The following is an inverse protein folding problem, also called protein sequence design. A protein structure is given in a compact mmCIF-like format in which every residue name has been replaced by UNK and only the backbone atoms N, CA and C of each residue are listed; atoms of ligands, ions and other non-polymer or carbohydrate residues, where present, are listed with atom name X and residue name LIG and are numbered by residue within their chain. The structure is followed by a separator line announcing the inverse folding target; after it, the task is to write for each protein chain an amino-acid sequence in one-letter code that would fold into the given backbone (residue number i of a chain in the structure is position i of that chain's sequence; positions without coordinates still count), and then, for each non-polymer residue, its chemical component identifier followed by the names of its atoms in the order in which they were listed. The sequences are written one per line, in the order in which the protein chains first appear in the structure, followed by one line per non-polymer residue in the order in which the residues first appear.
data_IF_543342304385
#
_entry.id   IF_543342304385
#
_cell.length_a   1.000
_cell.length_b   1.000
_cell.length_c   1.000
_cell.angle_alpha   90.00
_cell.angle_beta   90.00
_cell.angle_gamma   90.00
#
_symmetry.space_group_name_H-M   'P 1'
#
loop_
_entity.id
_entity.type
_entity.pdbx_description
1 polymer ?
#
# COMPACT_ATOMS: atom_id res chain seq x y z
N UNK A 1 -4.82 9.03 -5.81
CA UNK A 1 -3.59 9.05 -5.72
C UNK A 1 -3.40 9.53 -7.28
N UNK A 2 -3.35 8.83 -8.17
CA UNK A 2 -3.54 8.76 -9.34
C UNK A 2 -3.85 9.59 -10.16
N UNK A 3 -5.08 10.24 -9.66
CA UNK A 3 -5.77 11.39 -10.28
C UNK A 3 -5.66 12.80 -10.08
N UNK A 4 -4.41 12.78 -8.63
CA UNK A 4 -4.14 14.26 -8.94
C UNK A 4 -3.04 14.62 -9.44
N UNK A 5 -2.43 13.87 -10.48
CA UNK A 5 -1.41 14.14 -11.52
C UNK A 5 -2.06 14.13 -12.51
N UNK A 6 -3.09 14.31 -12.62
CA UNK A 6 -3.99 15.11 -14.06
C UNK A 6 -4.59 16.62 -13.59
N UNK A 7 -4.14 17.05 -12.80
CA UNK A 7 -4.93 18.35 -12.18
C UNK A 7 -4.18 19.02 -12.17
N UNK A 8 -2.93 19.16 -12.17
CA UNK A 8 -1.68 20.69 -12.91
C UNK A 8 -1.83 21.92 -11.48
N UNK A 9 -2.22 21.51 -10.07
CA UNK A 9 -2.73 22.42 -9.30
C UNK A 9 -1.20 22.76 -8.59
N UNK A 10 -1.14 23.99 -9.03
CA UNK A 10 0.13 24.96 -7.74
C UNK A 10 0.43 24.46 -6.65
N UNK A 11 1.35 24.15 -5.92
CA UNK A 11 1.36 24.34 -4.45
C UNK A 11 0.58 25.32 -3.79
N UNK A 12 -0.44 25.91 -3.35
CA UNK A 12 -0.73 26.83 -2.86
C UNK A 12 -0.77 26.40 -1.44
N UNK A 13 -0.44 26.88 -0.52
CA UNK A 13 -0.77 26.12 1.25
C UNK A 13 -2.04 27.07 1.50
N UNK A 14 -2.92 25.89 1.40
CA UNK A 14 -4.50 26.36 1.75
C UNK A 14 -5.37 25.88 0.67
N UNK A 15 -4.94 25.22 -0.53
CA UNK A 15 -6.12 24.72 -1.27
C UNK A 15 -6.48 23.46 -1.05
N UNK A 16 -7.80 23.32 -0.81
CA UNK A 16 -8.75 22.26 -0.58
C UNK A 16 -8.42 20.72 -0.81
N UNK A 17 -7.61 20.87 -2.20
CA UNK A 17 -7.03 19.90 -3.04
C UNK A 17 -5.85 19.47 -1.77
N UNK A 18 -4.94 20.10 -1.49
CA UNK A 18 -3.51 19.95 -0.88
C UNK A 18 -3.84 19.18 0.34
N UNK A 19 -5.11 19.97 1.12
CA UNK A 19 -5.52 18.90 2.20
C UNK A 19 -5.83 17.61 1.90
N UNK A 20 -6.89 17.06 1.03
CA UNK A 20 -7.26 16.00 0.50
C UNK A 20 -5.70 14.82 0.17
N UNK A 21 -4.76 15.46 -0.06
CA UNK A 21 -3.49 14.66 -0.62
C UNK A 21 -3.14 14.53 0.73
N UNK A 22 -2.51 15.10 1.50
CA UNK A 22 -2.12 15.08 2.68
C UNK A 22 -2.17 13.94 3.87
N UNK A 23 -4.41 14.11 3.43
CA UNK A 23 -5.03 13.21 4.29
C UNK A 23 -4.96 11.94 3.64
N UNK A 24 -5.21 11.69 2.89
CA UNK A 24 -5.00 10.41 1.74
C UNK A 24 -2.93 9.79 2.43
N UNK A 25 -1.77 10.65 2.24
CA UNK A 25 -1.14 9.90 2.61
C UNK A 25 -0.91 9.81 4.15
N UNK A 26 -1.21 10.93 4.97
CA UNK A 26 -0.97 10.35 6.30
C UNK A 26 -2.36 8.65 6.56
N UNK A 27 -3.12 8.67 5.58
CA UNK A 27 -3.96 7.18 6.18
C UNK A 27 -2.85 5.80 5.51
N UNK A 28 -2.27 6.52 4.38
CA UNK A 28 -1.43 5.56 3.78
C UNK A 28 -0.28 5.22 4.96
N UNK A 29 0.22 5.93 5.13
CA UNK A 29 1.01 6.03 6.52
C UNK A 29 0.61 4.82 7.36
N UNK A 30 -0.59 5.56 8.39
CA UNK A 30 -1.18 4.77 9.02
C UNK A 30 -1.81 3.23 8.66
N UNK A 31 -1.84 2.91 7.35
CA UNK A 31 -2.03 1.80 6.66
C UNK A 31 -1.01 0.96 6.60
N UNK A 32 0.32 1.29 6.45
CA UNK A 32 1.66 0.77 6.32
C UNK A 32 2.21 -0.06 7.48
N UNK A 33 1.74 0.75 9.06
CA UNK A 33 1.86 0.11 10.14
C UNK A 33 1.32 -1.11 10.08
N UNK A 34 2.04 -2.11 10.78
CA UNK A 34 1.74 -3.47 11.38
C UNK A 34 1.28 -3.85 9.86
N UNK A 35 1.39 -3.73 9.29
CA UNK A 35 0.66 -4.55 7.73
C UNK A 35 1.31 -6.33 7.42
N UNK A 36 2.65 -5.63 7.94
CA UNK A 36 3.35 -7.89 7.67
C UNK A 36 2.11 -8.39 8.85
N UNK A 37 2.01 -7.80 9.98
CA UNK A 37 1.45 -8.72 11.34
C UNK A 37 -0.16 -8.69 10.85
N UNK A 38 -0.76 -7.84 9.99
CA UNK A 38 -1.89 -7.92 9.36
C UNK A 38 -2.33 -9.40 8.09
N UNK A 39 -1.03 -9.55 7.64
CA UNK A 39 -0.95 -10.71 6.94
C UNK A 39 -0.47 -12.01 7.57
N UNK A 40 0.15 -11.84 8.37
CA UNK A 40 0.67 -12.94 9.32
C UNK A 40 -0.45 -13.58 9.72
N UNK A 41 -1.28 -12.91 10.24
CA UNK A 41 -2.98 -13.32 11.19
C UNK A 41 -4.02 -13.89 10.51
N UNK A 42 -3.77 -13.11 8.80
CA UNK A 42 -4.57 -13.94 7.85
C UNK A 42 -4.78 -15.07 7.38
N UNK A 43 -2.92 -15.23 7.35
CA UNK A 43 -2.08 -16.84 6.72
C UNK A 43 -2.54 -17.75 8.31
N UNK A 44 -2.34 -17.28 8.92
CA UNK A 44 -2.82 -18.17 10.01
C UNK A 44 -4.43 -18.66 10.23
N UNK A 45 -5.23 -17.39 10.35
CA UNK A 45 -6.61 -17.83 9.68
C UNK A 45 -6.91 -18.91 8.71
N UNK A 46 -6.37 -18.27 7.92
CA UNK A 46 -7.06 -19.09 6.61
C UNK A 46 -6.09 -20.12 6.61
N UNK A 47 -4.94 -20.70 7.50
CA UNK A 47 -4.85 -22.36 7.49
C UNK A 47 -4.05 -22.84 5.95
N UNK A 48 -3.17 -21.69 5.49
CA UNK A 48 -2.78 -22.11 4.32
C UNK A 48 -1.56 -22.95 4.19
N UNK A 49 -1.73 -23.97 2.89
CA UNK A 49 -1.32 -25.23 2.59
C UNK A 49 0.39 -23.95 2.82
N UNK A 50 1.66 -24.32 2.89
CA UNK A 50 2.95 -23.78 2.21
C UNK A 50 2.88 -22.37 3.56
N UNK A 51 2.92 -22.38 4.64
CA UNK A 51 3.51 -21.13 5.62
C UNK A 51 4.33 -20.45 5.91
N UNK A 52 5.54 -21.45 5.11
CA UNK A 52 6.78 -20.99 5.49
C UNK A 52 7.16 -20.28 4.13
N UNK A 53 6.42 -20.11 3.00
CA UNK A 53 6.48 -19.63 1.69
C UNK A 53 5.80 -18.28 2.27
N UNK A 54 4.64 -18.24 2.73
CA UNK A 54 3.93 -17.07 2.74
C UNK A 54 5.06 -15.85 3.81
N UNK A 55 5.66 -16.50 5.27
CA UNK A 55 6.44 -15.54 6.13
C UNK A 55 7.41 -15.38 5.63
N UNK A 56 7.86 -15.83 4.33
CA UNK A 56 9.00 -15.62 3.33
C UNK A 56 8.47 -14.14 2.58
N UNK A 57 7.59 -14.51 2.15
CA UNK A 57 6.70 -12.91 1.27
C UNK A 57 6.95 -12.09 2.30
N UNK A 58 6.07 -12.43 3.20
CA UNK A 58 5.69 -11.24 4.05
C UNK A 58 6.94 -10.45 4.65
N UNK A 59 7.81 -11.18 5.01
CA UNK A 59 9.21 -10.43 5.05
C UNK A 59 9.68 -9.11 4.28
N UNK A 60 9.40 -10.12 3.31
CA UNK A 60 9.77 -9.12 1.81
C UNK A 60 8.95 -7.42 1.57
N UNK A 61 7.39 -7.98 1.95
CA UNK A 61 6.29 -7.07 1.98
C UNK A 61 6.82 -6.06 3.03
N UNK A 62 7.31 -6.22 4.36
CA UNK A 62 7.08 -6.04 5.77
C UNK A 62 8.29 -4.63 5.20
N UNK A 63 9.48 -5.57 4.38
CA UNK A 63 10.45 -4.73 4.60
C UNK A 63 9.97 -3.21 3.07
N UNK A 64 9.24 -3.79 2.16
CA UNK A 64 9.11 -2.87 1.08
C UNK A 64 7.69 -1.95 1.72
N UNK A 65 6.97 -2.20 2.44
CA UNK A 65 6.00 -1.22 3.08
C UNK A 65 7.21 -0.01 4.16
N UNK A 66 7.71 -0.66 4.83
CA UNK A 66 8.47 0.17 5.76
C UNK A 66 9.47 1.31 4.69
N UNK A 67 10.08 1.12 3.32
CA UNK A 67 10.64 1.81 2.61
C UNK A 67 9.66 2.62 1.96
N UNK A 68 8.37 2.45 1.31
CA UNK A 68 7.76 2.89 0.89
C UNK A 68 7.09 4.03 2.18
N UNK A 69 6.80 3.33 3.43
CA UNK A 69 6.29 4.18 4.74
C UNK A 69 7.72 5.75 4.66
N UNK A 70 8.37 5.32 4.83
CA UNK A 70 9.52 6.46 4.85
C UNK A 70 9.70 7.50 3.75
N UNK A 71 9.69 7.09 2.77
CA UNK A 71 9.17 8.01 1.44
C UNK A 71 8.16 8.80 1.83
N UNK A 72 6.83 8.31 2.44
CA UNK A 72 5.51 8.92 2.24
C UNK A 72 6.11 10.05 3.40
N UNK A 73 6.06 9.81 4.78
CA UNK A 73 6.84 10.45 6.04
C UNK A 73 7.80 11.52 5.91
N UNK A 74 8.35 11.51 4.66
CA UNK A 74 9.06 12.51 4.31
C UNK A 74 8.61 13.58 3.20
N UNK A 75 7.72 12.73 2.11
CA UNK A 75 6.62 13.97 1.86
C UNK A 75 5.78 14.91 2.82
N UNK A 76 5.13 14.09 3.79
CA UNK A 76 4.34 14.32 4.57
C UNK A 76 4.81 15.87 5.87
N UNK A 77 6.54 15.50 6.04
CA UNK A 77 7.15 16.41 6.89
C UNK A 77 7.47 17.93 6.23
N UNK A 78 7.10 17.69 4.80
CA UNK A 78 7.32 19.08 3.65
C UNK A 78 6.37 20.15 4.38
N UNK A 79 6.20 21.49 3.73
CA UNK A 79 5.70 22.18 4.67
C UNK A 79 4.65 22.09 3.87
N UNK A 80 4.60 22.05 2.39
CA UNK A 80 4.00 22.11 1.30
C UNK A 80 3.77 20.98 0.05
N UNK A 81 2.69 20.31 0.06
CA UNK A 81 2.54 18.88 -0.90
C UNK A 81 2.65 19.38 -2.01
N UNK A 82 3.71 19.75 -2.79
CA UNK A 82 3.35 19.89 -4.77
C UNK A 82 2.89 18.46 -5.31
N UNK A 83 2.41 19.23 -6.58
CA UNK A 83 1.70 17.83 -7.32
C UNK A 83 3.12 17.35 -7.93
N UNK A 84 3.95 18.09 -8.41
CA UNK A 84 5.78 17.27 -8.59
C UNK A 84 6.25 16.69 -7.14
N UNK A 85 5.96 16.45 -6.05
CA UNK A 85 6.71 15.67 -4.76
C UNK A 85 5.58 14.51 -4.99
N UNK A 86 4.41 14.56 -5.35
CA UNK A 86 3.84 13.48 -5.07
C UNK A 86 3.73 12.40 -6.62
N UNK A 87 3.90 13.20 -7.55
CA UNK A 87 4.48 12.42 -8.78
C UNK A 87 5.92 11.58 -8.82
N UNK A 88 6.84 12.18 -8.05
CA UNK A 88 8.22 11.62 -7.88
C UNK A 88 7.84 10.35 -6.78
N UNK A 89 6.98 10.43 -5.94
CA UNK A 89 6.38 9.95 -4.80
C UNK A 89 6.11 8.36 -5.64
N UNK A 90 4.92 8.82 -6.36
CA UNK A 90 4.27 7.45 -7.42
C UNK A 90 5.40 6.82 -8.48
N UNK A 91 6.04 7.89 -8.77
CA UNK A 91 7.37 7.23 -9.76
C UNK A 91 8.26 6.14 -8.43
N UNK A 92 8.42 6.52 -7.35
CA UNK A 92 9.52 5.97 -6.15
C UNK A 92 8.97 4.08 -6.46
N UNK A 93 10.43 3.61 -6.67
CA UNK A 93 10.36 2.26 -6.89
C UNK A 93 10.27 1.53 -5.92
N UNK A 94 10.05 2.20 -4.32
CA UNK A 94 9.54 1.43 -3.04
C UNK A 94 8.12 1.40 -2.86
N UNK A 95 7.67 2.14 -3.59
CA UNK A 95 6.24 2.82 -3.80
C UNK A 95 5.55 1.68 -4.85
N UNK A 96 6.25 1.29 -6.10
CA UNK A 96 5.64 0.33 -6.99
C UNK A 96 5.47 -0.78 -6.28
N UNK A 97 6.95 -1.36 -5.70
CA UNK A 97 7.63 -2.40 -5.32
C UNK A 97 6.08 -3.19 -4.59
N UNK A 98 5.84 -2.34 -3.50
CA UNK A 98 4.56 -2.37 -2.29
C UNK A 98 3.46 -2.58 -3.68
N UNK A 99 2.82 -1.89 -4.10
CA UNK A 99 1.62 -2.12 -4.38
C UNK A 99 1.89 -3.26 -5.09
N UNK A 100 2.55 -3.26 -6.03
CA UNK A 100 2.75 -4.91 -7.11
C UNK A 100 2.48 -5.79 -5.89
N UNK A 101 3.97 -6.23 -4.84
CA UNK A 101 2.95 -7.64 -3.59
C UNK A 101 2.13 -7.24 -3.29
N UNK A 102 1.32 -6.35 -2.70
CA UNK A 102 -0.38 -6.32 -2.46
C UNK A 102 -1.00 -6.54 -3.83
N UNK A 103 -1.10 -6.67 -5.04
CA UNK A 103 -1.29 -6.87 -6.40
C UNK A 103 -1.38 -8.04 -6.48
N UNK A 104 0.09 -8.90 -5.79
CA UNK A 104 0.54 -10.22 -6.21
C UNK A 104 -0.42 -11.26 -5.63
N UNK A 105 -0.41 -10.72 -4.10
CA UNK A 105 -0.84 -11.43 -2.57
C UNK A 105 -2.80 -11.22 -2.44
N UNK A 106 -3.30 -10.33 -3.24
CA UNK A 106 -4.39 -10.71 -3.18
C UNK A 106 -4.98 -11.55 -3.97
N UNK A 107 -4.55 -11.05 -5.46
CA UNK A 107 -4.88 -12.46 -6.69
C UNK A 107 -4.70 -13.78 -6.19
N UNK A 108 -3.94 -14.18 -5.76
CA UNK A 108 -3.49 -15.35 -5.15
C UNK A 108 -4.60 -15.57 -3.69
N UNK A 109 -5.08 -14.80 -3.02
CA UNK A 109 -5.84 -15.21 -2.14
C UNK A 109 -7.28 -14.82 -2.85
N UNK A 110 -7.27 -14.56 -3.82
CA UNK A 110 -8.81 -14.32 -4.90
C UNK A 110 -9.11 -15.45 -5.07
N UNK A 111 -8.41 -16.03 -5.85
CA UNK A 111 -8.34 -17.17 -6.27
C UNK A 111 -8.26 -18.58 -5.53
N UNK A 112 -7.93 -18.49 -4.14
CA UNK A 112 -7.86 -19.52 -3.18
C UNK A 112 -9.48 -19.51 -2.52
N UNK A 113 -9.92 -18.43 -2.32
CA UNK A 113 -11.50 -17.56 -2.11
C UNK A 113 -12.25 -18.54 -2.82
N UNK A 114 -12.24 -18.58 -4.58
CA UNK A 114 -13.12 -18.76 -5.43
C UNK A 114 -13.06 -20.23 -5.52
N UNK A 115 -11.81 -20.76 -5.52
CA UNK A 115 -11.67 -22.48 -5.51
C UNK A 115 -12.40 -22.95 -3.82
N UNK A 116 -12.61 -22.69 -3.35
CA UNK A 116 -13.10 -22.89 -1.76
C UNK A 116 -14.64 -22.81 -2.36
N UNK A 117 -15.05 -22.11 -2.46
CA UNK A 117 -16.53 -21.54 -2.63
C UNK A 117 -17.26 -22.61 -3.92
N UNK A 118 -16.51 -23.02 -4.80
CA UNK A 118 -16.35 -24.24 -5.62
C UNK A 118 -16.55 -25.61 -4.74
N UNK A 119 -15.78 -25.76 -4.33
CA UNK A 119 -15.75 -26.85 -3.62
C UNK A 119 -16.71 -27.39 -2.77
N UNK A 120 -17.29 -26.05 -1.70
CA UNK A 120 -18.27 -26.19 -0.52
C UNK A 120 -19.29 -25.19 -1.33
N UNK A 121 -20.34 -25.68 -2.22
CA UNK A 121 -21.58 -24.99 -2.99
C UNK A 121 -22.82 -25.10 -0.94
N UNK A 122 -22.84 -24.09 -1.16
CA UNK A 122 -24.35 -23.98 0.25
C UNK A 122 -25.59 -24.57 -0.47
#
# INVERSE_FOLDING_TARGET
MLAYAAQGVSGDPGSQTGGQVRDYLVRTDTALTDLADVFRRLVVEAKVESADAYETFIRMLERDAQAAQAAIRLALAQPAISSQLVDNLNASIHVRTLLTDLFLVDEILKQRRAKTDRVNPS
#
